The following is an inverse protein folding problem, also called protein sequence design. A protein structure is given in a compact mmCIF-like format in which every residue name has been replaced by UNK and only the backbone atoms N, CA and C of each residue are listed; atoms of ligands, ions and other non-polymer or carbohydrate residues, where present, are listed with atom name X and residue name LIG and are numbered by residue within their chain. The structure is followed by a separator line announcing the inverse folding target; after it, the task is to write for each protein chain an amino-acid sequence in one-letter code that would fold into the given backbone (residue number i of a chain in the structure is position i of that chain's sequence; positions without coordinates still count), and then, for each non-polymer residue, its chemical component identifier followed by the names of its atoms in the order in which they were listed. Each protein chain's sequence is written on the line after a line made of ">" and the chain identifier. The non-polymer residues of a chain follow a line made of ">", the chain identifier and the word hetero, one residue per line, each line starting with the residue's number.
data_IF_382131753922
#
_entry.id   IF_382131753922
#
_cell.length_a   1.000
_cell.length_b   1.000
_cell.length_c   1.000
_cell.angle_alpha   90.00
_cell.angle_beta   90.00
_cell.angle_gamma   90.00
#
_symmetry.space_group_name_H-M   'P 1'
#
loop_
_entity.id
_entity.type
_entity.pdbx_description
1 polymer ?
#
# COMPACT_ATOMS: atom_id res chain seq x y z
N UNK A 1 -25.17 1.53 -5.67
CA UNK A 1 -24.56 2.89 -6.23
C UNK A 1 -24.24 3.32 -4.61
N UNK A 2 -22.90 3.52 -4.30
CA UNK A 2 -23.03 4.46 -2.84
C UNK A 2 -23.49 5.44 -2.66
N UNK A 3 -23.84 6.22 -1.55
CA UNK A 3 -24.25 6.91 -1.29
C UNK A 3 -22.70 7.88 -1.01
N UNK A 4 -23.22 9.43 -1.28
CA UNK A 4 -22.54 10.30 -0.69
C UNK A 4 -21.69 10.13 0.17
N UNK A 5 -22.16 9.89 1.35
CA UNK A 5 -21.65 9.76 2.59
C UNK A 5 -20.97 8.55 3.23
N UNK A 6 -21.51 7.38 2.09
CA UNK A 6 -20.47 6.27 1.77
C UNK A 6 -19.09 6.50 1.11
N UNK A 7 -19.47 7.28 -0.03
CA UNK A 7 -18.47 7.46 -0.50
C UNK A 7 -17.39 8.34 -0.13
N UNK A 8 -17.77 9.42 1.03
CA UNK A 8 -17.13 10.32 2.16
C UNK A 8 -16.47 9.20 2.65
N UNK A 9 -17.17 8.43 3.11
CA UNK A 9 -16.17 7.14 4.46
C UNK A 9 -14.71 6.63 3.75
N UNK A 10 -15.37 6.21 2.54
CA UNK A 10 -14.73 5.30 1.56
C UNK A 10 -13.08 6.27 1.41
N UNK A 11 -13.33 7.39 0.79
CA UNK A 11 -12.15 8.42 0.84
C UNK A 11 -11.40 9.04 2.10
N UNK A 12 -11.91 8.77 3.40
CA UNK A 12 -11.76 8.90 5.02
C UNK A 12 -11.35 7.78 5.14
N UNK A 13 -11.58 6.71 4.98
CA UNK A 13 -10.43 5.05 4.86
C UNK A 13 -8.97 5.16 4.41
N UNK A 14 -8.93 5.43 2.97
CA UNK A 14 -8.01 5.61 2.32
C UNK A 14 -7.22 6.66 2.76
N UNK A 15 -7.47 8.33 3.14
CA UNK A 15 -6.83 8.93 3.75
C UNK A 15 -6.03 8.32 5.07
N UNK A 16 -6.61 7.59 5.81
CA UNK A 16 -6.48 7.34 7.36
C UNK A 16 -5.33 6.40 7.09
N UNK A 17 -5.75 5.53 6.22
CA UNK A 17 -4.53 4.67 5.26
C UNK A 17 -3.21 4.67 5.08
N UNK A 18 -3.62 5.91 3.82
CA UNK A 18 -1.72 6.41 3.25
C UNK A 18 -1.25 7.06 4.47
N UNK A 19 -1.57 7.83 5.49
CA UNK A 19 -1.38 8.86 6.60
C UNK A 19 -0.43 7.97 7.32
N UNK A 20 -1.22 6.46 7.73
CA UNK A 20 -0.50 5.59 8.34
C UNK A 20 0.66 4.99 7.82
N UNK A 21 0.54 4.79 6.56
CA UNK A 21 1.58 4.27 5.65
C UNK A 21 2.90 4.77 5.72
N UNK A 22 2.94 6.59 5.65
CA UNK A 22 3.60 6.85 5.21
C UNK A 22 4.17 7.26 6.61
N UNK A 23 3.68 7.44 7.64
CA UNK A 23 4.31 7.58 9.18
C UNK A 23 4.90 6.72 9.36
N UNK A 24 4.55 5.14 8.97
CA UNK A 24 5.65 3.84 9.12
C UNK A 24 6.42 3.76 8.88
N UNK A 25 7.71 3.44 9.63
CA UNK A 25 9.05 3.05 9.16
C UNK A 25 9.50 2.15 8.40
N UNK A 26 10.28 2.44 7.13
CA UNK A 26 10.57 1.31 5.92
C UNK A 26 10.22 1.64 5.08
N UNK A 27 9.23 0.67 4.07
CA UNK A 27 8.80 0.91 2.81
C UNK A 27 7.82 2.20 2.60
N UNK A 28 8.29 3.14 1.74
CA UNK A 28 6.78 4.34 0.76
C UNK A 28 7.06 4.07 -0.40
N UNK A 29 5.69 3.23 -0.63
CA UNK A 29 5.19 2.52 -2.04
C UNK A 29 4.83 3.76 -2.62
N UNK A 30 4.88 3.90 -4.15
CA UNK A 30 4.15 4.31 -4.76
C UNK A 30 3.27 4.32 -5.24
N UNK A 31 1.97 4.75 -5.62
CA UNK A 31 0.23 4.25 -6.19
C UNK A 31 0.97 3.05 -6.99
N UNK A 32 1.51 3.15 -8.18
CA UNK A 32 1.96 2.32 -8.64
C UNK A 32 2.74 0.74 -8.08
N UNK A 33 3.66 0.36 -7.33
CA UNK A 33 4.23 -0.09 -6.73
C UNK A 33 3.12 -0.49 -5.86
N UNK A 34 2.50 -0.04 -4.93
CA UNK A 34 1.29 -0.78 -4.20
C UNK A 34 0.14 -1.07 -5.04
N UNK A 35 0.03 -0.73 -5.67
CA UNK A 35 -0.83 -1.53 -6.69
C UNK A 35 -0.58 -3.20 -7.40
N UNK A 36 0.95 -2.78 -7.85
CA UNK A 36 1.36 -3.97 -8.02
C UNK A 36 1.59 -5.16 -7.27
N UNK A 37 1.86 -5.11 -5.61
CA UNK A 37 1.72 -5.62 -4.57
C UNK A 37 0.28 -6.18 -4.52
N UNK A 38 -0.55 -5.07 -4.18
CA UNK A 38 -2.32 -5.46 -3.87
C UNK A 38 -2.30 -6.96 -5.31
N UNK A 39 -2.00 -6.28 -6.04
CA UNK A 39 -2.43 -7.36 -7.25
C UNK A 39 -1.48 -8.73 -6.91
N UNK A 40 -0.68 -8.63 -6.40
CA UNK A 40 0.62 -10.46 -6.43
C UNK A 40 -0.54 -10.91 -5.15
N UNK A 41 -0.77 -10.05 -4.17
CA UNK A 41 -1.36 -10.73 -3.20
C UNK A 41 -2.68 -10.87 -3.03
N UNK A 42 -3.69 -10.40 -3.75
CA UNK A 42 -5.20 -10.89 -3.83
C UNK A 42 -5.65 -11.41 -4.79
N UNK A 43 -5.22 -11.75 -5.89
CA UNK A 43 -5.07 -12.33 -7.01
C UNK A 43 -4.81 -13.84 -6.68
N UNK A 44 -5.64 -14.69 -6.67
CA UNK A 44 -5.55 -16.43 -6.83
C UNK A 44 -4.53 -16.89 -7.71
N UNK A 45 -4.10 -16.68 -8.73
CA UNK A 45 -2.67 -17.07 -9.88
C UNK A 45 -2.12 -16.20 -9.32
N UNK A 46 -0.91 -17.00 -9.55
CA UNK A 46 0.57 -16.28 -9.45
C UNK A 46 0.86 -15.51 -10.78
N UNK A 47 1.44 -14.01 -10.21
CA UNK A 47 1.31 -12.72 -11.38
C UNK A 47 2.37 -12.90 -12.16
N UNK A 48 2.51 -12.65 -13.49
CA UNK A 48 3.39 -12.33 -14.13
C UNK A 48 3.80 -10.77 -14.70
N UNK A 49 5.03 -10.65 -15.25
CA UNK A 49 5.53 -9.33 -15.87
C UNK A 49 4.68 -8.69 -16.42
N UNK A 50 4.01 -9.73 -17.48
CA UNK A 50 3.40 -9.36 -19.19
C UNK A 50 1.52 -9.04 -17.96
N UNK A 51 1.44 -9.95 -17.48
CA UNK A 51 0.14 -9.89 -17.06
C UNK A 51 -0.22 -8.48 -16.44
N UNK A 52 0.86 -8.04 -15.38
CA UNK A 52 0.70 -6.89 -14.20
C UNK A 52 1.07 -6.18 -15.53
N UNK A 53 1.53 -5.81 -16.38
CA UNK A 53 1.43 -5.04 -17.29
C UNK A 53 -0.10 -4.33 -18.13
N UNK A 54 -0.55 -5.56 -18.44
CA UNK A 54 -1.75 -5.64 -18.77
C UNK A 54 -3.07 -5.20 -17.65
N UNK A 55 -2.78 -5.08 -16.96
CA UNK A 55 -3.61 -4.87 -15.62
C UNK A 55 -3.44 -3.77 -15.46
N UNK A 56 -2.23 -3.20 -15.26
CA UNK A 56 -2.04 -1.59 -14.55
C UNK A 56 -2.27 -1.00 -15.86
N UNK A 57 -2.10 -1.43 -17.22
CA UNK A 57 -1.99 -0.64 -18.47
C UNK A 57 -0.74 0.48 -18.47
N UNK A 58 0.40 -0.16 -17.84
CA UNK A 58 1.25 -0.01 -18.23
C UNK A 58 2.66 -0.53 -19.05
N UNK A 59 3.65 -0.07 -18.98
CA UNK A 59 4.96 -0.93 -20.06
C UNK A 59 5.64 -1.82 -19.20
N UNK A 60 5.95 -2.62 -19.69
CA UNK A 60 6.69 -4.12 -19.17
C UNK A 60 7.76 -3.43 -18.02
N UNK A 61 8.65 -2.82 -18.70
CA UNK A 61 9.88 -1.63 -17.99
C UNK A 61 9.61 -1.16 -16.37
N UNK A 62 8.21 -0.36 -16.86
CA UNK A 62 7.20 0.28 -15.68
C UNK A 62 7.08 -0.84 -14.22
N UNK A 63 6.81 -1.91 -14.63
CA UNK A 63 6.77 -2.72 -14.02
C UNK A 63 7.91 -3.75 -13.07
N UNK A 64 8.93 -4.07 -13.87
CA UNK A 64 10.08 -4.27 -13.78
C UNK A 64 10.70 -3.35 -12.50
N UNK A 65 10.59 -2.19 -12.77
CA UNK A 65 10.86 -0.78 -12.19
C UNK A 65 9.85 -1.19 -10.25
N UNK A 66 8.76 -1.62 -10.79
CA UNK A 66 8.08 -1.45 -9.43
C UNK A 66 8.36 -2.76 -8.61
N UNK A 67 8.54 -4.04 -9.33
CA UNK A 67 9.35 -4.74 -8.64
C UNK A 67 10.32 -5.11 -8.21
N UNK A 68 11.40 -4.54 -8.73
CA UNK A 68 12.32 -4.17 -8.05
C UNK A 68 13.06 -3.60 -6.92
N UNK A 69 12.04 -2.24 -7.06
CA UNK A 69 11.12 -1.60 -5.82
C UNK A 69 10.91 -2.30 -4.68
N UNK A 70 9.97 -3.29 -4.55
CA UNK A 70 9.01 -4.23 -3.86
C UNK A 70 10.00 -5.23 -3.26
N UNK A 71 10.92 -5.46 -4.01
CA UNK A 71 12.63 -6.82 -3.81
C UNK A 71 13.12 -6.39 -2.75
N UNK A 72 13.58 -4.99 -3.32
CA UNK A 72 14.01 -4.34 -1.91
C UNK A 72 13.32 -4.25 -0.96
N UNK A 73 12.48 -4.27 -0.69
CA UNK A 73 11.85 -4.71 0.57
C UNK A 73 11.38 -5.80 1.35
N UNK A 74 11.81 -6.42 0.03
CA UNK A 74 11.47 -8.12 0.37
C UNK A 74 9.81 -8.54 0.43
N UNK A 75 9.33 -7.75 -0.30
CA UNK A 75 7.82 -8.10 -0.63
C UNK A 75 7.09 -8.87 -1.72
N UNK A 76 8.54 -9.53 -2.35
CA UNK A 76 8.07 -10.11 -3.69
C UNK A 76 9.35 -10.26 -3.98
N UNK A 77 9.61 -11.90 -4.41
CA UNK A 77 10.46 -12.44 -5.04
C UNK A 77 9.98 -12.81 -6.77
N UNK A 78 10.93 -12.75 -8.14
CA UNK A 78 10.92 -12.95 -9.07
C UNK A 78 11.63 -14.61 -9.27
N UNK A 79 10.71 -15.17 -10.92
CA UNK A 79 11.17 -16.22 -10.41
C UNK A 79 10.42 -16.74 -12.19
N UNK A 80 12.00 -17.33 -12.80
CA UNK A 80 11.99 -17.76 -14.37
C UNK A 80 10.54 -18.45 -14.30
N UNK A 81 9.52 -18.70 -14.95
CA UNK A 81 8.62 -19.54 -15.35
C UNK A 81 9.08 -21.10 -15.53
N UNK A 82 9.36 -22.16 -14.92
CA UNK A 82 9.60 -23.31 -15.44
C UNK A 82 9.46 -23.41 -16.86
N UNK A 83 7.88 -23.49 -17.03
CA UNK A 83 6.91 -24.15 -17.77
C UNK A 83 7.05 -22.83 -19.39
N UNK A 84 7.22 -21.97 -18.98
CA UNK A 84 7.88 -20.54 -20.10
C UNK A 84 8.63 -19.66 -19.65
N UNK A 85 10.22 -20.11 -19.71
CA UNK A 85 11.40 -19.37 -19.87
C UNK A 85 11.68 -17.92 -19.96
N UNK A 86 10.16 -16.89 -21.13
CA UNK A 86 10.10 -15.60 -21.54
C UNK A 86 8.88 -15.08 -20.20
N UNK A 87 8.57 -16.02 -19.62
CA UNK A 87 7.49 -15.48 -18.33
C UNK A 87 8.00 -15.36 -17.39
N UNK A 88 7.97 -14.48 -16.74
CA UNK A 88 8.69 -13.84 -14.94
C UNK A 88 7.39 -13.93 -14.18
N UNK A 89 7.33 -14.89 -13.11
CA UNK A 89 6.71 -15.07 -12.50
C UNK A 89 6.59 -14.44 -10.74
N UNK A 90 5.77 -13.82 -10.34
CA UNK A 90 6.02 -12.88 -9.29
C UNK A 90 5.48 -14.07 -8.00
N UNK A 91 6.77 -13.67 -7.09
CA UNK A 91 6.35 -15.17 -5.81
C UNK A 91 5.82 -14.09 -4.48
N UNK A 92 4.78 -14.53 -4.07
CA UNK A 92 4.75 -13.86 -2.40
C UNK A 92 6.04 -14.27 -1.62
N UNK A 93 6.43 -13.36 -0.62
CA UNK A 93 6.86 -13.79 0.50
C UNK A 93 6.91 -13.22 1.78
N UNK A 94 7.03 -14.25 3.02
CA UNK A 94 6.49 -14.18 4.47
C UNK A 94 6.05 -12.63 5.14
N UNK A 95 7.17 -11.69 4.61
CA UNK A 95 7.82 -10.24 4.72
C UNK A 95 6.26 -9.51 3.88
N UNK A 96 6.35 -10.12 2.53
CA UNK A 96 4.78 -9.30 1.98
C UNK A 96 3.44 -9.99 2.80
N UNK A 97 3.29 -11.11 2.98
CA UNK A 97 2.28 -11.42 3.77
C UNK A 97 1.88 -10.95 5.03
N UNK A 98 2.77 -10.65 5.83
CA UNK A 98 2.93 -9.71 7.03
C UNK A 98 2.18 -8.47 6.74
N UNK A 99 3.43 -7.73 5.67
CA UNK A 99 2.42 -6.44 4.93
C UNK A 99 1.01 -6.10 4.88
N UNK A 100 0.77 -7.51 4.31
CA UNK A 100 -1.07 -7.04 3.86
C UNK A 100 -1.63 -7.51 4.98
N UNK A 101 -1.17 -8.17 6.00
CA UNK A 101 -2.11 -8.48 7.66
C UNK A 101 -1.80 -7.00 7.65
N UNK A 102 -0.96 -6.54 7.89
CA UNK A 102 -1.00 -5.17 9.01
C UNK A 102 -1.85 -3.77 8.19
N UNK A 103 -1.47 -4.17 6.62
CA UNK A 103 -2.60 -3.31 5.82
C UNK A 103 -4.06 -3.38 6.07
N UNK A 104 -4.23 -4.77 6.55
CA UNK A 104 -5.73 -4.65 6.35
C UNK A 104 -5.97 -4.24 8.27
N UNK A 105 -5.59 -4.05 8.94
CA UNK A 105 -5.16 -3.92 10.28
C UNK A 105 -5.15 -2.32 10.60
N UNK A 106 -4.95 -1.87 9.41
CA UNK A 106 -4.83 -0.22 9.11
C UNK A 106 -5.71 0.24 8.59
N UNK A 107 -6.62 -0.57 7.77
CA UNK A 107 -7.74 0.04 7.30
C UNK A 107 -8.82 -0.13 8.24
N UNK A 108 -8.80 -1.24 8.89
CA UNK A 108 -9.88 -1.41 10.10
C UNK A 108 -10.49 -0.15 10.54
N UNK A 109 -8.95 0.19 11.17
CA UNK A 109 -8.38 1.11 11.95
C UNK A 109 -8.97 2.85 11.53
N UNK A 110 -8.65 2.54 10.28
CA UNK A 110 -8.97 4.10 9.78
C UNK A 110 -9.91 4.23 9.57
N UNK A 111 -11.35 3.00 9.32
CA UNK A 111 -12.60 2.96 9.23
C UNK A 111 -13.56 3.07 10.89
N UNK A 112 -12.76 2.59 11.34
CA UNK A 112 -13.44 3.20 12.85
C UNK A 112 -13.94 4.69 13.18
N UNK A 113 -14.92 4.79 13.38
CA UNK A 113 -15.57 6.40 13.48
C UNK A 113 -14.89 7.23 14.67
N UNK A 114 -14.23 8.22 14.24
CA UNK A 114 -13.47 8.97 14.99
C UNK A 114 -13.88 9.70 16.25
N UNK A 115 -13.57 9.38 17.33
CA UNK A 115 -14.22 10.68 18.50
C UNK A 115 -13.91 11.70 18.35
N UNK A 116 -14.98 12.69 18.23
CA UNK A 116 -14.97 14.49 18.17
C UNK A 116 -14.16 14.73 18.52
N UNK A 117 -13.96 14.76 20.11
CA UNK A 117 -12.73 14.68 21.52
C UNK A 117 -11.44 14.59 20.89
N UNK A 118 -10.83 14.20 19.74
CA UNK A 118 -9.85 13.77 19.12
C UNK A 118 -9.23 14.71 18.30
N UNK A 119 -9.92 16.03 18.20
CA UNK A 119 -9.58 17.37 17.25
C UNK A 119 -8.99 17.73 18.15
N UNK A 120 -9.16 18.30 19.10
CA UNK A 120 -8.57 19.30 20.27
C UNK A 120 -7.35 18.80 20.87
N UNK A 121 -7.14 17.62 20.70
CA UNK A 121 -6.14 16.71 21.47
C UNK A 121 -4.86 17.12 20.83
N UNK A 122 -5.51 16.81 19.37
CA UNK A 122 -4.36 16.69 17.85
C UNK A 122 -3.65 18.28 17.80
N UNK A 123 -4.66 19.59 18.28
CA UNK A 123 -4.18 20.97 18.09
C UNK A 123 -3.47 21.13 19.59
N UNK A 124 -3.59 20.95 20.56
CA UNK A 124 -3.10 20.96 21.42
C UNK A 124 -1.49 20.31 21.19
N UNK A 125 -1.21 19.04 20.46
CA UNK A 125 0.10 19.08 20.47
C UNK A 125 1.12 19.85 19.26
N UNK A 126 -0.08 19.54 18.56
CA UNK A 126 1.00 20.85 17.09
C UNK A 126 1.01 22.17 17.68
N UNK A 127 0.09 23.24 18.47
CA UNK A 127 0.81 23.84 19.25
C UNK A 127 1.87 24.13 20.58
N UNK A 128 1.84 22.74 20.75
CA UNK A 128 2.91 22.92 21.98
C UNK A 128 4.52 22.60 20.98
N UNK A 129 4.70 21.85 19.64
CA UNK A 129 5.35 21.34 18.95
C UNK A 129 5.78 22.67 18.35
N UNK A 130 5.52 23.79 18.12
CA UNK A 130 5.86 24.85 17.27
C UNK A 130 6.06 25.81 18.39
N UNK A 131 5.51 25.96 19.44
CA UNK A 131 6.14 26.80 20.98
C UNK A 131 7.86 26.50 21.12
N UNK A 132 7.99 25.15 20.62
CA UNK A 132 9.74 24.80 21.06
C UNK A 132 10.01 25.12 19.90
N UNK A 133 10.03 25.44 18.41
CA UNK A 133 10.04 25.46 17.52
C UNK A 133 10.78 27.07 17.37
N UNK A 134 10.67 28.17 18.54
CA UNK A 134 10.76 29.00 18.21
C UNK A 134 11.83 29.88 19.15
N UNK A 135 12.35 28.71 19.90
CA UNK A 135 13.83 29.17 20.89
C UNK A 135 15.10 29.17 19.85
#
# INVERSE_FOLDING_TARGET
>A
MATTDETESLVGVLRGTMLALVRREGSDLSARQLAVCLTCYLESEAQTVRGLAATLDVSKPAITRALDRLAEFDLVRRKTDPADRRSVLVQRTPKGTAFLRDLRAIMKEAAKPKPVAAEPAARKKAAAKSARTTR
#
